data_IF_745596437931
#
_entry.id   IF_745596437931
#
_cell.length_a   1.000
_cell.length_b   1.000
_cell.length_c   1.000
_cell.angle_alpha   90.00
_cell.angle_beta   90.00
_cell.angle_gamma   90.00
#
_symmetry.space_group_name_H-M   'P 1'
#
loop_
_entity.id
_entity.type
_entity.pdbx_description
1 polymer ?
#
# COMPACT_ATOMS: atom_id res chain seq x y z
N UNK A 1 10.19 -8.62 10.29
CA UNK A 1 9.91 -9.28 8.67
C UNK A 1 8.23 -9.75 8.77
N UNK A 2 8.03 -10.25 7.64
CA UNK A 2 6.64 -10.60 6.87
C UNK A 2 7.28 -11.78 5.77
N UNK A 3 6.03 -12.58 5.49
CA UNK A 3 5.65 -13.71 4.74
C UNK A 3 4.64 -13.02 3.92
N UNK A 4 4.82 -12.92 2.70
CA UNK A 4 3.81 -12.48 1.68
C UNK A 4 3.54 -12.98 0.86
N UNK A 5 2.26 -13.65 0.52
CA UNK A 5 1.93 -14.33 -0.21
C UNK A 5 0.41 -14.06 -0.95
N UNK A 6 0.78 -14.53 -2.19
CA UNK A 6 -0.81 -14.08 -3.11
C UNK A 6 -0.72 -15.44 -4.41
N UNK A 7 -2.20 -15.80 -4.78
CA UNK A 7 -2.58 -16.48 -5.81
C UNK A 7 -2.55 -15.57 -7.19
N UNK A 8 -2.30 -15.55 -7.88
CA UNK A 8 -2.69 -14.95 -9.05
C UNK A 8 -3.46 -15.81 -10.06
N UNK A 9 -4.87 -16.06 -10.69
CA UNK A 9 -5.10 -17.19 -11.37
C UNK A 9 -5.17 -17.00 -12.95
N UNK A 10 -3.88 -16.10 -13.31
CA UNK A 10 -3.81 -15.33 -14.68
C UNK A 10 -4.37 -14.55 -15.11
N UNK A 11 -5.44 -13.69 -15.04
CA UNK A 11 -5.99 -12.86 -15.02
C UNK A 11 -5.86 -11.28 -13.73
N UNK A 12 -6.25 -12.17 -12.60
CA UNK A 12 -6.05 -11.47 -11.33
C UNK A 12 -5.65 -11.78 -10.21
N UNK A 13 -5.44 -11.00 -9.15
CA UNK A 13 -5.40 -12.13 -8.11
C UNK A 13 -6.25 -11.91 -7.27
N UNK A 14 -6.19 -12.84 -6.80
CA UNK A 14 -7.63 -13.82 -5.85
C UNK A 14 -7.25 -14.21 -4.89
N UNK A 15 -6.40 -14.64 -3.90
CA UNK A 15 -6.04 -14.92 -2.53
C UNK A 15 -4.65 -13.66 -2.35
N UNK A 16 -4.85 -13.33 -1.29
CA UNK A 16 -3.44 -12.77 -0.55
C UNK A 16 -3.59 -12.73 1.01
N UNK A 17 -2.08 -13.20 1.68
CA UNK A 17 -2.09 -13.14 3.06
C UNK A 17 -0.47 -12.68 3.25
N UNK A 18 -0.92 -12.12 4.62
CA UNK A 18 0.40 -11.61 4.62
C UNK A 18 0.85 -12.02 6.38
N UNK A 19 1.84 -12.59 6.85
CA UNK A 19 1.94 -12.89 8.06
C UNK A 19 2.97 -12.50 8.94
N UNK A 20 3.21 -11.26 9.59
CA UNK A 20 4.14 -10.62 10.46
C UNK A 20 4.50 -11.67 11.78
N UNK A 21 5.13 -12.63 12.16
CA UNK A 21 5.56 -13.03 13.66
C UNK A 21 5.84 -12.14 14.47
N UNK A 22 6.69 -11.40 14.68
CA UNK A 22 6.88 -10.28 15.46
C UNK A 22 6.05 -9.32 16.18
N UNK A 23 5.16 -9.13 15.24
CA UNK A 23 3.88 -8.31 15.03
C UNK A 23 2.67 -8.98 15.94
N UNK A 24 2.51 -10.41 15.94
CA UNK A 24 1.45 -11.41 15.97
C UNK A 24 0.44 -10.86 14.94
N UNK A 25 0.30 -10.37 13.72
CA UNK A 25 -0.32 -9.96 13.04
C UNK A 25 -0.37 -11.02 11.45
N UNK A 26 -1.65 -11.43 11.20
CA UNK A 26 -1.97 -12.20 10.14
C UNK A 26 -2.98 -11.28 9.25
N UNK A 27 -3.28 -10.69 8.29
CA UNK A 27 -4.20 -10.20 7.18
C UNK A 27 -4.21 -11.42 6.05
N UNK A 28 -5.58 -11.52 6.10
CA UNK A 28 -5.49 -12.37 4.62
C UNK A 28 -7.17 -12.18 4.08
N UNK A 29 -6.94 -11.97 2.48
CA UNK A 29 -8.45 -11.78 1.97
C UNK A 29 -8.36 -13.17 0.77
N UNK A 30 -9.73 -13.61 -0.04
CA UNK A 30 -10.09 -13.43 -0.91
C UNK A 30 -10.73 -12.85 -2.21
N UNK A 31 -10.87 -12.95 -3.03
CA UNK A 31 -11.45 -11.56 -3.57
C UNK A 31 -13.40 -11.64 -3.81
N UNK A 32 -13.58 -10.48 -3.60
CA UNK A 32 -14.92 -10.68 -3.05
C UNK A 32 -15.57 -11.13 -1.92
N UNK A 33 -14.71 -11.51 -1.08
CA UNK A 33 -14.80 -12.14 0.45
C UNK A 33 -14.41 -10.87 1.40
N UNK A 34 -14.21 -9.93 1.03
CA UNK A 34 -13.23 -9.07 2.12
C UNK A 34 -11.88 -9.40 2.84
N UNK A 35 -11.60 -8.80 4.02
CA UNK A 35 -10.42 -8.49 3.83
C UNK A 35 -10.40 -8.53 5.70
N UNK A 36 -9.42 -9.78 6.03
CA UNK A 36 -9.64 -10.17 7.83
C UNK A 36 -8.26 -9.50 8.22
N UNK A 37 -8.02 -9.27 9.08
CA UNK A 37 -6.47 -9.13 10.28
C UNK A 37 -6.54 -9.44 11.80
N UNK A 38 -6.18 -10.43 11.89
CA UNK A 38 -6.37 -11.40 12.93
C UNK A 38 -7.38 -11.78 13.47
N UNK A 39 -8.58 -12.18 11.88
CA UNK A 39 -10.01 -13.22 12.30
C UNK A 39 -10.96 -12.23 12.45
N UNK A 40 -10.77 -10.52 12.75
CA UNK A 40 -11.72 -9.45 12.50
C UNK A 40 -11.65 -9.03 11.23
N UNK A 41 -12.92 -9.01 10.57
CA UNK A 41 -13.24 -8.19 9.56
C UNK A 41 -12.93 -6.54 9.00
N UNK A 42 -12.15 -6.34 8.49
CA UNK A 42 -11.73 -4.54 8.08
C UNK A 42 -12.41 -4.36 6.71
N UNK A 43 -12.90 -3.15 7.49
CA UNK A 43 -13.39 -2.14 6.20
C UNK A 43 -13.01 -1.02 6.66
N UNK A 44 -12.24 -0.38 5.55
CA UNK A 44 -12.67 1.19 5.48
C UNK A 44 -13.27 2.31 5.91
N UNK A 45 -13.47 2.95 6.48
CA UNK A 45 -14.84 4.00 7.04
C UNK A 45 -14.22 5.34 5.82
N UNK A 46 -15.38 5.55 5.35
CA UNK A 46 -14.68 7.11 4.93
C UNK A 46 -14.69 8.30 5.25
N UNK A 47 -14.06 8.29 6.55
CA UNK A 47 -13.57 9.54 7.42
C UNK A 47 -12.32 9.65 7.02
N UNK A 48 -12.60 11.69 6.27
CA UNK A 48 -10.87 12.38 6.60
C UNK A 48 -10.26 11.87 7.63
N UNK A 49 -9.04 11.98 7.88
CA UNK A 49 -8.16 11.72 8.91
C UNK A 49 -7.61 13.39 9.32
N UNK A 50 -7.63 13.75 10.31
CA UNK A 50 -6.85 15.16 10.76
C UNK A 50 -5.69 15.18 11.05
N UNK A 51 -4.78 13.99 11.03
CA UNK A 51 -3.76 14.25 11.21
C UNK A 51 -2.63 12.86 10.54
N UNK A 52 -3.12 13.08 8.60
CA UNK A 52 -2.63 12.23 8.07
C UNK A 52 -1.66 11.38 8.23
N UNK A 53 -0.75 10.15 8.34
CA UNK A 53 0.28 9.41 8.71
C UNK A 53 0.43 8.80 6.50
N UNK A 54 1.35 8.89 5.79
CA UNK A 54 2.31 8.15 5.37
C UNK A 54 2.88 7.20 5.38
N UNK A 55 3.08 5.94 4.93
CA UNK A 55 4.39 5.31 5.18
C UNK A 55 4.64 5.26 3.48
N UNK A 56 6.19 5.96 3.64
CA UNK A 56 6.78 6.09 2.18
C UNK A 56 8.01 5.46 2.14
N UNK A 57 8.16 4.64 1.30
CA UNK A 57 8.97 3.35 0.90
C UNK A 57 10.31 4.48 0.02
N UNK A 58 11.01 3.68 -0.39
CA UNK A 58 12.26 3.96 -0.91
C UNK A 58 12.94 3.11 -1.84
N UNK A 59 12.78 2.56 -3.06
CA UNK A 59 13.91 1.81 -4.12
C UNK A 59 15.05 2.28 -3.92
N UNK A 60 16.22 1.51 -4.15
CA UNK A 60 17.57 1.69 -4.63
C UNK A 60 17.75 1.72 -5.79
N UNK A 61 16.27 1.61 -7.07
CA UNK A 61 16.43 1.78 -8.40
C UNK A 61 15.99 2.74 -8.60
N UNK A 62 15.38 3.81 -7.14
CA UNK A 62 14.59 5.49 -7.41
C UNK A 62 15.45 6.13 -7.35
N UNK A 63 15.51 7.33 -7.43
CA UNK A 63 16.28 8.86 -7.44
C UNK A 63 15.96 9.14 -5.92
N UNK A 64 17.05 8.92 -5.37
CA UNK A 64 17.18 9.75 -4.28
C UNK A 64 16.55 10.79 -4.11
N UNK A 65 16.58 12.31 -4.80
CA UNK A 65 16.34 13.24 -5.03
C UNK A 65 14.70 13.34 -4.60
N UNK A 66 14.29 12.52 -5.42
CA UNK A 66 12.72 12.21 -6.02
C UNK A 66 12.02 12.49 -4.42
N UNK A 67 12.40 10.92 -3.73
CA UNK A 67 12.06 10.68 -2.41
C UNK A 67 12.37 11.29 -1.25
N UNK A 68 13.12 12.62 -1.45
CA UNK A 68 13.27 13.90 -0.63
C UNK A 68 12.26 14.91 -1.04
N UNK A 69 11.79 15.11 -2.39
CA UNK A 69 11.05 15.85 -2.88
C UNK A 69 9.46 15.71 -2.14
N UNK A 70 9.15 13.88 -2.21
CA UNK A 70 7.81 13.85 -1.65
C UNK A 70 7.59 14.11 -0.27
N UNK A 71 9.04 13.99 0.86
CA UNK A 71 8.83 14.33 2.09
C UNK A 71 8.60 15.74 1.86
N UNK A 72 9.43 16.76 1.81
CA UNK A 72 8.97 18.35 1.62
C UNK A 72 7.36 18.14 1.28
N UNK A 73 6.68 17.60 0.31
CA UNK A 73 5.64 17.90 -0.42
C UNK A 73 4.62 17.58 0.96
N UNK A 74 4.80 16.18 1.31
CA UNK A 74 4.53 16.08 2.64
C UNK A 74 3.95 16.86 3.42
N UNK A 75 4.68 17.33 4.21
CA UNK A 75 5.53 17.92 5.28
C UNK A 75 4.38 19.82 4.50
N UNK A 76 4.88 19.89 3.48
CA UNK A 76 3.70 21.37 3.37
C UNK A 76 2.91 21.52 3.07
N UNK A 77 2.29 20.23 3.22
CA UNK A 77 0.32 19.85 3.26
C UNK A 77 0.04 19.31 4.59
N UNK A 78 1.24 19.20 5.76
CA UNK A 78 0.98 18.94 6.88
C UNK A 78 0.56 17.77 6.81
N UNK A 79 1.29 16.70 5.74
CA UNK A 79 1.05 14.79 6.41
C UNK A 79 2.10 15.01 7.23
N UNK A 80 2.09 13.99 7.95
CA UNK A 80 3.61 13.72 8.70
C UNK A 80 4.04 12.22 7.82
N UNK A 81 5.10 11.53 8.03
CA UNK A 81 6.00 10.62 6.77
C UNK A 81 6.51 9.84 7.75
N UNK A 82 6.54 8.29 7.55
CA UNK A 82 7.20 7.33 8.32
C UNK A 82 8.00 6.36 7.20
N UNK A 83 8.95 6.01 7.69
CA UNK A 83 9.54 4.42 7.12
C UNK A 83 9.84 3.72 7.34
N UNK A 84 9.46 2.29 7.03
CA UNK A 84 9.64 1.08 7.80
C UNK A 84 10.41 0.44 6.80
N UNK A 85 10.92 0.43 5.61
CA UNK A 85 11.66 -0.41 5.04
C UNK A 85 11.12 -1.62 4.19
N UNK A 86 9.83 -2.22 4.53
CA UNK A 86 9.52 -3.41 4.33
C UNK A 86 8.16 -2.79 3.92
N UNK A 87 7.76 -2.95 1.73
CA UNK A 87 6.69 -2.81 1.90
C UNK A 87 5.39 -3.80 2.40
N UNK A 88 5.85 -4.59 2.60
CA UNK A 88 4.39 -5.66 3.22
C UNK A 88 4.43 -5.13 4.78
N UNK A 89 5.10 -4.65 5.57
CA UNK A 89 4.44 -3.96 6.83
C UNK A 89 3.96 -2.85 7.29
N UNK A 90 4.37 -2.00 5.61
CA UNK A 90 3.39 -0.86 5.37
C UNK A 90 2.15 -1.03 4.99
N UNK A 91 1.57 -2.42 3.96
CA UNK A 91 0.51 -2.57 3.52
C UNK A 91 -0.51 -3.25 5.14
N UNK A 92 0.25 -3.70 5.58
CA UNK A 92 -0.32 -4.17 7.08
C UNK A 92 -0.56 -3.06 8.61
N UNK A 93 0.24 -1.93 7.97
CA UNK A 93 0.23 -0.75 8.55
C UNK A 93 -0.97 -0.09 8.41
N UNK A 94 -1.05 0.23 6.91
CA UNK A 94 -2.30 0.82 6.33
C UNK A 94 -3.62 -0.33 6.96
N UNK A 95 -3.78 -1.13 6.43
CA UNK A 95 -5.19 -2.33 7.34
C UNK A 95 -5.12 -2.68 8.86
N UNK A 96 -4.03 -2.15 9.90
CA UNK A 96 -3.91 -1.67 11.05
C UNK A 96 -4.44 -0.21 11.14
N UNK A 97 -4.31 0.74 10.04
CA UNK A 97 -4.69 2.12 10.77
C UNK A 97 -3.27 2.83 11.14
N UNK A 98 -2.73 2.29 11.64
CA UNK A 98 -0.91 2.60 11.58
C UNK A 98 -0.83 3.81 10.97
N UNK A 99 -1.26 3.65 9.37
CA UNK A 99 -0.76 4.80 8.61
C UNK A 99 -2.13 5.19 7.61
N UNK A 100 -2.38 5.93 6.61
CA UNK A 100 -3.85 6.71 5.86
C UNK A 100 -3.20 5.90 4.67
N UNK A 101 -2.00 5.93 4.08
CA UNK A 101 -1.65 5.48 2.64
C UNK A 101 0.11 5.08 3.23
N UNK A 102 0.32 4.72 2.15
CA UNK A 102 1.50 3.46 1.61
C UNK A 102 1.99 4.00 -0.10
N UNK A 103 3.54 4.83 -0.27
CA UNK A 103 3.65 4.51 -1.37
C UNK A 103 5.25 4.46 -1.45
N UNK A 104 5.65 3.44 -2.63
CA UNK A 104 6.61 3.32 -3.01
C UNK A 104 7.28 2.74 -4.59
N UNK A 105 8.12 4.07 -4.84
CA UNK A 105 8.44 3.65 -6.12
C UNK A 105 9.10 2.22 -6.90
N UNK A 106 8.79 2.21 -8.17
CA UNK A 106 9.80 0.70 -8.51
C UNK A 106 9.82 -0.48 -7.53
N UNK A 107 8.30 -1.14 -7.31
CA UNK A 107 8.32 -2.16 -6.27
C UNK A 107 8.16 -2.96 -7.21
N UNK A 108 8.92 -4.56 -7.14
CA UNK A 108 8.07 -5.48 -7.39
C UNK A 108 6.58 -5.94 -7.61
N UNK A 109 6.39 -7.18 -8.40
CA UNK A 109 4.99 -7.64 -8.01
C UNK A 109 4.78 -8.18 -6.85
N UNK A 110 5.37 -8.89 -5.85
CA UNK A 110 5.93 -9.97 -5.43
C UNK A 110 6.09 -9.39 -4.12
N UNK A 111 6.38 -8.22 -3.98
CA UNK A 111 6.75 -7.47 -2.81
C UNK A 111 5.05 -7.47 -2.68
N UNK A 112 4.27 -6.81 -3.42
CA UNK A 112 2.88 -6.24 -3.20
C UNK A 112 1.86 -6.68 -3.38
N UNK A 113 2.21 -8.09 -4.13
CA UNK A 113 0.61 -8.62 -4.87
C UNK A 113 -0.34 -8.98 -3.53
N UNK A 114 -0.02 -9.45 -2.30
CA UNK A 114 -0.81 -9.73 -1.39
C UNK A 114 -1.89 -8.37 -0.94
N UNK A 115 -0.80 -7.26 -0.41
CA UNK A 115 -1.00 -6.16 0.28
C UNK A 115 -1.85 -5.32 -0.83
N UNK A 116 -2.05 -5.45 -2.16
CA UNK A 116 -3.45 -5.05 -3.44
C UNK A 116 -3.93 -5.58 -2.69
N UNK A 117 -4.84 -6.56 -2.73
CA UNK A 117 -5.74 -7.45 -2.75
C UNK A 117 -6.15 -7.22 -1.35
N UNK A 118 -5.49 -7.03 -0.22
CA UNK A 118 -5.91 -7.23 0.93
C UNK A 118 -6.23 -5.67 1.13
N UNK A 119 -6.10 -4.54 0.95
CA UNK A 119 -6.41 -3.34 1.10
C UNK A 119 -7.37 -2.89 -0.16
N UNK A 120 -7.57 -3.38 -0.96
CA UNK A 120 -9.10 -3.94 -1.83
C UNK A 120 -10.17 -4.19 -1.58
N UNK A 121 -9.77 -5.30 -0.67
CA UNK A 121 -11.04 -6.01 -0.21
C UNK A 121 -11.24 -5.51 0.77
N UNK A 122 -10.30 -4.47 1.93
CA UNK A 122 -10.94 -3.37 2.98
C UNK A 122 -11.99 -2.62 2.41
N UNK A 123 -11.64 -2.06 1.05
CA UNK A 123 -12.52 -1.22 0.78
C UNK A 123 -11.54 0.30 0.61
N UNK A 124 -10.21 0.07 0.37
CA UNK A 124 -9.38 0.68 -0.08
C UNK A 124 -9.08 1.30 -1.52
N UNK A 125 -8.24 2.25 -1.71
CA UNK A 125 -7.57 2.38 -3.10
C UNK A 125 -6.23 1.97 -3.26
N UNK A 126 -5.90 1.01 -4.44
CA UNK A 126 -5.03 1.11 -4.72
C UNK A 126 -4.78 1.46 -5.97
N UNK A 127 -3.25 1.82 -6.67
CA UNK A 127 -2.55 2.68 -7.67
C UNK A 127 -1.18 2.09 -8.23
N UNK A 128 -1.49 0.86 -8.94
CA UNK A 128 -0.29 0.32 -10.15
C UNK A 128 -0.29 0.13 -11.38
N UNK A 129 0.65 0.12 -12.28
CA UNK A 129 0.70 -0.10 -13.31
C UNK A 129 -0.30 -1.30 -13.68
N UNK A 130 -1.21 -1.73 -14.97
CA UNK A 130 -1.63 -3.05 -15.17
C UNK A 130 -1.01 -3.94 -14.99
N UNK A 131 -1.68 -5.19 -14.30
CA UNK A 131 -0.85 -6.42 -14.22
C UNK A 131 0.13 -7.35 -14.96
N UNK A 132 -0.72 -6.83 -16.06
CA UNK A 132 -0.05 -7.45 -17.36
C UNK A 132 1.54 -6.82 -18.00
N UNK A 133 1.80 -5.95 -17.29
CA UNK A 133 2.97 -4.93 -17.30
C UNK A 133 3.86 -5.17 -15.46
N UNK A 134 2.73 -4.71 -14.56
CA UNK A 134 3.89 -5.05 -13.19
C UNK A 134 4.65 -6.82 -13.32
N UNK A 135 4.19 -7.46 -13.81
CA UNK A 135 4.21 -9.07 -13.81
C UNK A 135 5.62 -8.65 -14.43
N UNK A 136 6.16 -8.26 -15.26
CA UNK A 136 7.30 -8.04 -16.06
C UNK A 136 8.43 -7.26 -15.52
N UNK A 137 7.68 -6.05 -14.75
CA UNK A 137 8.64 -4.45 -14.42
C UNK A 137 8.16 -4.32 -13.86
N UNK A 138 9.07 -3.61 -12.38
CA UNK A 138 8.26 -3.06 -11.55
C UNK A 138 7.59 -1.61 -11.88
N UNK A 139 6.87 -1.55 -10.60
CA UNK A 139 5.65 -0.25 -10.68
C UNK A 139 5.61 0.48 -9.51
N UNK A 140 5.29 1.44 -9.82
CA UNK A 140 5.17 3.13 -8.30
C UNK A 140 4.12 2.40 -7.72
N UNK A 141 3.75 2.20 -6.71
CA UNK A 141 2.82 1.64 -6.38
C UNK A 141 1.86 2.75 -4.72
N UNK A 142 0.96 3.26 -5.55
CA UNK A 142 -0.19 3.44 -4.09
C UNK A 142 -1.19 2.81 -3.13
N UNK A 143 -1.19 3.08 -1.69
CA UNK A 143 -2.24 2.03 -1.69
C UNK A 143 -2.57 3.14 -0.26
N UNK A 144 -3.95 3.17 -0.12
CA UNK A 144 -4.69 3.91 0.72
C UNK A 144 -6.10 3.66 1.45
N UNK A 145 -6.17 3.87 2.83
CA UNK A 145 -7.50 3.64 3.01
C UNK A 145 -8.67 4.74 2.41
N UNK A 146 -9.50 4.03 2.85
CA UNK A 146 -10.96 5.37 1.79
C UNK A 146 -11.03 6.56 2.37
N UNK A 147 -10.97 6.95 3.51
CA UNK A 147 -11.11 8.51 3.65
C UNK A 147 -10.11 9.12 3.06
N UNK A 148 -8.85 8.93 2.96
CA UNK A 148 -7.73 9.43 1.88
C UNK A 148 -7.35 10.47 0.98
N UNK A 149 -8.05 10.83 0.50
CA UNK A 149 -7.96 11.49 -1.17
C UNK A 149 -6.21 12.48 -1.22
N UNK A 150 -5.37 12.66 0.29
CA UNK A 150 -4.64 13.97 -0.35
C UNK A 150 -3.55 13.83 -0.74
N UNK A 151 -3.55 12.37 -0.87
CA UNK A 151 -1.59 11.81 -1.51
C UNK A 151 -1.40 12.07 -2.99
N UNK A 152 -2.51 12.28 -3.79
CA UNK A 152 -3.12 12.09 -5.10
C UNK A 152 -2.23 13.64 -5.30
N UNK A 153 -2.65 14.42 -4.42
CA UNK A 153 -2.50 16.13 -4.66
C UNK A 153 -1.10 16.56 -4.14
N UNK A 154 -0.56 15.95 -3.18
CA UNK A 154 1.04 15.95 -2.65
C UNK A 154 2.12 15.06 -3.47
N UNK A 155 1.50 13.76 -4.29
CA UNK A 155 3.07 13.00 -4.90
C UNK A 155 2.88 13.91 -6.19
N UNK A 156 2.20 14.79 -6.63
CA UNK A 156 1.72 15.05 -7.88
C UNK A 156 1.11 13.95 -8.92
N UNK A 157 0.54 15.02 -10.08
CA UNK A 157 -0.21 13.37 -10.82
C UNK A 157 1.48 13.22 -11.71
N UNK A 158 1.86 12.49 -11.10
CA UNK A 158 3.39 12.06 -11.74
C UNK A 158 2.45 11.05 -12.87
N UNK A 159 2.32 11.54 -14.10
CA UNK A 159 2.03 11.07 -15.51
C UNK A 159 1.33 9.46 -15.22
N UNK A 160 0.10 9.09 -14.12
CA UNK A 160 -0.37 8.18 -14.43
C UNK A 160 -1.43 7.92 -15.95
N UNK A 161 -0.31 8.24 -17.16
CA UNK A 161 -1.16 7.90 -18.50
C UNK A 161 -1.29 6.20 -18.63
#
# INVERSE_FOLDING_TARGET
WAVSIAYFDGREITHGVIHAPDLNITAWAKRGQGCFLNGRRIVFEDTVPQSPIVALGHSPRSALLGYFARIESLYSTGIEHRRHGAATICFLGVLAGWFDAFHEPELNIWDVAAGLLLVEEAGGTVQHDPLADFLGKPSDVVARNRGFSGLVAVLGSADFG
#
